data_IF_631192789630
#
_entry.id   IF_631192789630
#
_cell.length_a   1.000
_cell.length_b   1.000
_cell.length_c   1.000
_cell.angle_alpha   90.00
_cell.angle_beta   90.00
_cell.angle_gamma   90.00
#
_symmetry.space_group_name_H-M   'P 1'
#
loop_
_entity.id
_entity.type
_entity.pdbx_description
1 polymer ?
#
# COMPACT_ATOMS: atom_id res chain seq x y z
N UNK A 1 -19.40 -15.57 26.55
CA UNK A 1 -17.75 -15.12 26.90
C UNK A 1 -16.83 -15.19 25.51
N UNK A 2 -16.22 -14.19 25.29
CA UNK A 2 -15.20 -14.33 24.53
C UNK A 2 -13.79 -14.42 24.75
N UNK A 3 -13.13 -14.81 23.93
CA UNK A 3 -11.40 -15.01 24.00
C UNK A 3 -10.83 -13.95 23.88
N UNK A 4 -11.20 -13.14 23.02
CA UNK A 4 -10.87 -11.92 22.56
C UNK A 4 -12.10 -10.89 22.32
N UNK A 5 -11.45 -9.65 22.73
CA UNK A 5 -11.80 -8.65 21.89
C UNK A 5 -11.23 -7.18 21.45
N UNK A 6 -11.85 -6.67 20.40
CA UNK A 6 -11.33 -6.05 19.14
C UNK A 6 -12.14 -4.90 19.62
N UNK A 7 -11.36 -3.71 19.44
CA UNK A 7 -12.37 -2.33 19.48
C UNK A 7 -11.68 -1.95 18.16
N UNK A 8 -13.20 -1.57 17.66
CA UNK A 8 -12.78 -0.88 15.96
C UNK A 8 -12.75 -2.04 14.98
N UNK A 9 -14.11 -1.67 14.24
CA UNK A 9 -14.26 -2.44 13.00
C UNK A 9 -13.59 -1.61 11.79
N UNK A 10 -12.29 -1.43 11.62
CA UNK A 10 -11.29 -1.17 10.45
C UNK A 10 -10.71 -1.52 10.00
N UNK A 11 -10.29 -1.94 8.77
CA UNK A 11 -9.00 -2.46 8.42
C UNK A 11 -8.07 -3.40 9.33
N UNK A 12 -7.59 -2.74 10.11
CA UNK A 12 -6.40 -3.56 11.07
C UNK A 12 -7.37 -4.16 11.78
N UNK A 13 -7.99 -3.77 12.50
CA UNK A 13 -9.31 -4.96 13.32
C UNK A 13 -9.53 -6.24 13.08
N UNK A 14 -10.34 -5.86 11.76
CA UNK A 14 -10.78 -6.76 11.14
C UNK A 14 -9.43 -8.04 10.51
N UNK A 15 -8.54 -7.77 9.95
CA UNK A 15 -7.03 -8.04 10.05
C UNK A 15 -6.55 -8.43 11.04
N UNK A 16 -6.72 -8.12 12.51
CA UNK A 16 -6.16 -8.44 13.75
C UNK A 16 -7.36 -10.25 13.92
N UNK A 17 -8.66 -9.74 13.98
CA UNK A 17 -9.37 -10.62 14.02
C UNK A 17 -9.17 -11.46 13.36
N UNK A 18 -9.18 -11.71 11.77
CA UNK A 18 -9.14 -12.67 11.02
C UNK A 18 -7.47 -13.64 11.20
N UNK A 19 -6.45 -12.82 11.62
CA UNK A 19 -4.81 -13.54 11.53
C UNK A 19 -5.33 -14.69 13.04
N UNK A 20 -6.09 -14.08 14.30
CA UNK A 20 -6.53 -15.00 15.65
C UNK A 20 -7.12 -15.98 14.75
N UNK A 21 -8.00 -16.03 14.33
CA UNK A 21 -8.89 -17.14 13.94
C UNK A 21 -8.13 -18.13 12.73
N UNK A 22 -7.58 -17.48 12.25
CA UNK A 22 -6.38 -18.31 11.60
C UNK A 22 -5.17 -19.42 12.49
N UNK A 23 -4.92 -18.37 13.46
CA UNK A 23 -4.00 -18.84 14.20
C UNK A 23 -4.53 -20.51 15.47
N UNK A 24 -5.79 -19.74 16.11
CA UNK A 24 -6.26 -20.26 16.89
C UNK A 24 -7.85 -20.48 16.75
N UNK A 25 -7.76 -21.41 16.06
CA UNK A 25 -9.55 -21.80 15.34
C UNK A 25 -10.33 -22.07 16.48
N UNK A 26 -9.94 -22.47 17.26
CA UNK A 26 -10.59 -22.73 18.89
C UNK A 26 -11.16 -21.48 19.74
N UNK A 27 -10.54 -20.30 18.97
CA UNK A 27 -10.65 -19.07 19.95
C UNK A 27 -12.20 -18.60 19.43
N UNK A 28 -12.58 -17.73 19.91
CA UNK A 28 -13.65 -16.63 19.96
C UNK A 28 -13.26 -15.50 20.11
N UNK A 29 -13.68 -14.68 18.80
CA UNK A 29 -13.37 -13.29 18.70
C UNK A 29 -14.63 -12.36 18.34
N UNK A 30 -14.58 -11.44 19.38
CA UNK A 30 -15.54 -10.07 19.13
C UNK A 30 -14.86 -9.20 18.46
N UNK A 31 -15.47 -8.02 17.81
CA UNK A 31 -15.17 -7.44 17.22
C UNK A 31 -16.78 -5.80 17.20
N UNK A 32 -15.98 -5.31 18.66
CA UNK A 32 -16.98 -3.52 18.89
C UNK A 32 -16.57 -2.40 18.08
N UNK A 33 -17.67 -2.26 17.01
CA UNK A 33 -17.62 -1.10 16.21
C UNK A 33 -18.78 -0.33 16.82
N UNK A 34 -18.47 1.21 16.60
CA UNK A 34 -19.53 2.03 17.48
C UNK A 34 -20.40 2.45 16.49
N UNK A 35 -19.42 2.21 15.19
CA UNK A 35 -20.86 2.72 13.77
C UNK A 35 -21.65 1.42 13.38
N UNK A 36 -22.77 1.67 12.88
CA UNK A 36 -23.83 0.69 12.29
C UNK A 36 -23.38 -0.18 11.40
N UNK A 37 -21.81 0.67 10.76
CA UNK A 37 -21.67 -0.35 9.87
C UNK A 37 -20.10 -0.59 9.81
N UNK A 38 -18.94 -1.34 9.00
CA UNK A 38 -17.68 -1.34 9.38
C UNK A 38 -17.05 -0.41 8.66
N UNK A 39 -16.00 -0.08 8.92
CA UNK A 39 -14.88 0.87 7.84
C UNK A 39 -15.35 2.17 7.23
N UNK A 40 -16.42 2.74 8.56
CA UNK A 40 -16.80 4.15 7.71
C UNK A 40 -15.93 5.20 8.49
N UNK A 41 -15.00 4.90 8.83
CA UNK A 41 -13.70 5.89 9.16
C UNK A 41 -12.57 6.01 7.77
N UNK A 42 -11.18 5.74 8.39
CA UNK A 42 -10.44 6.07 7.68
C UNK A 42 -10.20 4.58 6.96
N UNK A 43 -10.57 3.31 7.08
CA UNK A 43 -10.25 2.33 6.32
C UNK A 43 -11.27 2.81 5.11
N UNK A 44 -12.71 3.33 5.23
CA UNK A 44 -13.18 3.33 4.05
C UNK A 44 -13.18 4.27 3.22
N UNK A 45 -12.11 5.66 4.06
CA UNK A 45 -11.86 6.87 3.06
C UNK A 45 -10.34 7.23 3.18
N UNK A 46 -10.36 6.20 2.24
CA UNK A 46 -8.34 6.67 1.59
C UNK A 46 -8.70 6.43 0.31
N UNK A 47 -7.30 6.75 -0.28
CA UNK A 47 -7.29 6.40 -1.65
C UNK A 47 -7.30 5.16 -2.45
N UNK A 48 -7.09 3.77 -1.38
CA UNK A 48 -6.96 2.47 -1.75
C UNK A 48 -5.62 2.37 -2.54
N UNK A 49 -4.29 2.78 -2.49
CA UNK A 49 -3.56 2.53 -2.74
C UNK A 49 -2.61 1.51 -1.91
N UNK A 50 -2.37 0.40 -2.61
CA UNK A 50 -1.36 -0.84 -1.93
C UNK A 50 -0.20 -0.20 -2.21
N UNK A 51 0.81 0.45 -1.72
CA UNK A 51 1.65 1.21 -1.85
C UNK A 51 2.72 0.14 -1.46
N UNK A 52 4.04 0.89 -2.62
CA UNK A 52 5.16 -0.11 -2.93
C UNK A 52 6.12 -0.01 -1.47
N UNK A 53 6.03 1.26 -0.75
CA UNK A 53 6.98 1.30 -0.08
C UNK A 53 8.61 1.70 0.10
N UNK A 54 8.88 2.65 -0.99
CA UNK A 54 9.83 3.26 -1.05
C UNK A 54 10.03 4.81 -0.36
N UNK A 55 8.96 5.12 0.08
CA UNK A 55 8.28 6.74 0.54
C UNK A 55 9.79 6.25 1.81
N UNK A 56 9.20 5.34 2.54
CA UNK A 56 9.85 5.39 4.29
C UNK A 56 11.67 5.27 4.51
N UNK A 57 11.67 5.69 5.66
CA UNK A 57 12.78 5.36 5.96
C UNK A 57 13.32 3.80 6.09
N UNK A 58 14.37 3.64 5.83
CA UNK A 58 14.98 2.30 5.91
C UNK A 58 15.12 1.78 7.48
N UNK A 59 15.19 -0.06 6.77
CA UNK A 59 14.78 -0.39 8.59
C UNK A 59 13.75 -0.02 9.72
N UNK A 60 12.79 0.68 9.06
CA UNK A 60 11.54 1.61 10.14
C UNK A 60 10.26 0.22 9.77
N UNK A 61 9.38 0.29 10.70
CA UNK A 61 8.26 -0.41 10.78
C UNK A 61 7.57 0.06 9.17
N UNK A 62 7.04 0.80 9.35
CA UNK A 62 6.70 1.46 7.91
C UNK A 62 7.24 0.38 6.73
N UNK A 63 8.74 0.98 6.64
CA UNK A 63 8.68 0.14 5.29
C UNK A 63 8.96 -1.19 5.44
N UNK A 64 9.24 -2.00 6.41
CA UNK A 64 9.08 -3.47 6.96
C UNK A 64 7.99 -4.12 6.57
N UNK A 65 6.60 -3.38 7.29
CA UNK A 65 5.21 -3.70 6.98
C UNK A 65 5.01 -3.11 5.42
N UNK A 66 5.01 -1.99 5.08
CA UNK A 66 4.03 -1.81 3.53
C UNK A 66 4.81 -2.74 2.74
N UNK A 67 6.18 -3.09 2.90
CA UNK A 67 6.60 -4.12 1.50
C UNK A 67 6.29 -5.22 1.55
N UNK A 68 5.79 -5.99 3.18
CA UNK A 68 5.51 -7.31 3.42
C UNK A 68 3.62 -7.15 2.93
N UNK A 69 3.50 -6.29 3.48
CA UNK A 69 1.43 -5.82 3.14
C UNK A 69 1.60 -5.59 1.75
N UNK A 70 2.19 -5.13 0.93
CA UNK A 70 1.84 -4.48 -0.41
C UNK A 70 1.97 -6.18 -0.95
N UNK A 71 2.90 -7.01 -0.53
CA UNK A 71 2.62 -8.67 -1.32
C UNK A 71 1.44 -9.41 -0.86
N UNK A 72 1.50 -9.53 0.25
CA UNK A 72 0.25 -9.99 0.95
C UNK A 72 -1.24 -9.89 0.90
N UNK A 73 -1.25 -8.07 0.57
CA UNK A 73 -2.61 -7.70 -0.11
C UNK A 73 -3.01 -8.33 -1.19
N UNK A 74 -2.15 -8.21 -2.44
CA UNK A 74 -2.41 -8.89 -4.01
C UNK A 74 -2.41 -9.96 -3.51
N UNK A 75 -2.15 -11.06 -2.65
CA UNK A 75 -2.44 -12.39 -2.57
C UNK A 75 -3.61 -12.70 -2.37
N UNK A 76 -3.77 -11.65 -0.97
CA UNK A 76 -5.51 -11.50 -0.45
C UNK A 76 -6.15 -11.52 -1.27
N UNK A 77 -6.07 -10.59 -2.77
CA UNK A 77 -6.83 -9.80 -3.36
C UNK A 77 -7.36 -10.68 -4.51
N UNK A 78 -6.16 -11.76 -4.75
CA UNK A 78 -6.59 -12.83 -5.72
C UNK A 78 -7.00 -13.87 -5.60
N UNK A 79 -7.03 -14.26 -3.82
CA UNK A 79 -7.41 -15.43 -3.33
C UNK A 79 -9.36 -15.48 -3.07
N UNK A 80 -9.45 -14.08 -3.08
CA UNK A 80 -10.45 -13.76 -2.86
C UNK A 80 -11.78 -13.11 -4.30
N UNK A 81 -11.13 -13.02 -5.08
CA UNK A 81 -11.71 -12.25 -6.84
C UNK A 81 -11.53 -10.66 -6.44
N UNK A 82 -10.99 -10.22 -5.19
CA UNK A 82 -11.37 -8.69 -5.33
C UNK A 82 -10.57 -7.95 -6.48
N UNK A 83 -11.00 -7.33 -7.22
CA UNK A 83 -10.04 -6.54 -8.14
C UNK A 83 -9.48 -5.65 -7.90
N UNK A 84 -7.83 -5.57 -8.32
CA UNK A 84 -7.19 -4.61 -8.04
C UNK A 84 -6.61 -4.35 -9.36
N UNK A 85 -6.13 -2.76 -9.48
CA UNK A 85 -5.69 -1.65 -10.78
C UNK A 85 -4.40 -2.20 -10.25
N UNK A 86 -3.49 -3.25 -11.30
CA UNK A 86 -2.03 -2.61 -11.46
C UNK A 86 -2.03 -2.01 -11.98
N UNK A 87 -1.83 -0.65 -11.92
CA UNK A 87 -1.34 0.39 -12.61
C UNK A 87 -0.16 1.00 -12.68
N UNK A 88 0.55 0.54 -11.48
CA UNK A 88 1.65 1.02 -10.98
C UNK A 88 1.56 2.55 -10.07
N UNK A 89 2.75 3.14 -10.52
CA UNK A 89 2.70 4.23 -10.18
C UNK A 89 4.23 4.97 -10.58
N UNK A 90 3.92 6.05 -11.18
CA UNK A 90 4.88 7.57 -11.47
C UNK A 90 5.49 8.74 -10.79
N UNK A 91 6.27 8.45 -10.49
CA UNK A 91 6.67 10.07 -9.54
C UNK A 91 7.73 10.82 -10.05
N UNK A 92 7.34 12.20 -10.69
CA UNK A 92 7.84 13.10 -11.43
C UNK A 92 8.25 14.42 -10.32
N UNK A 93 9.84 15.04 -11.04
CA UNK A 93 10.09 16.12 -10.42
C UNK A 93 9.09 17.62 -11.41
N UNK A 94 9.03 18.39 -10.75
CA UNK A 94 8.09 19.67 -11.22
C UNK A 94 9.41 20.70 -11.60
N UNK A 95 10.58 20.60 -11.00
CA UNK A 95 11.83 21.12 -10.54
C UNK A 95 13.09 20.19 -10.41
N UNK A 96 14.55 21.14 -11.33
CA UNK A 96 15.94 20.37 -11.17
C UNK A 96 16.08 20.63 -9.59
N UNK A 97 15.40 21.11 -8.66
CA UNK A 97 15.83 21.24 -6.68
C UNK A 97 14.98 19.76 -6.16
N UNK A 98 14.35 19.66 -7.24
CA UNK A 98 13.56 17.85 -6.76
C UNK A 98 14.16 17.05 -7.07
N UNK A 99 15.43 17.03 -7.84
CA UNK A 99 16.05 15.72 -8.27
C UNK A 99 16.49 15.60 -6.82
N UNK A 100 17.38 15.86 -6.33
CA UNK A 100 18.45 15.19 -4.85
C UNK A 100 17.50 14.37 -4.03
N UNK A 101 16.24 15.08 -3.91
CA UNK A 101 14.77 14.09 -3.26
C UNK A 101 14.21 12.86 -3.73
N UNK A 102 14.39 12.95 -5.35
CA UNK A 102 14.03 11.77 -6.33
C UNK A 102 15.08 11.09 -5.74
N UNK A 103 16.57 11.06 -6.32
CA UNK A 103 17.45 10.26 -5.97
C UNK A 103 17.86 9.55 -4.90
N UNK A 104 17.18 10.33 -3.47
CA UNK A 104 16.64 9.93 -1.90
C UNK A 104 15.66 8.45 -2.19
N UNK A 105 14.34 8.62 -2.67
CA UNK A 105 13.99 7.93 -3.06
C UNK A 105 14.06 6.68 -3.36
N UNK A 106 14.86 6.61 -4.54
CA UNK A 106 15.45 5.92 -5.22
C UNK A 106 16.27 5.17 -4.07
N UNK A 107 17.08 5.45 -3.67
CA UNK A 107 18.26 5.24 -2.51
C UNK A 107 17.54 4.62 -1.59
N UNK A 108 16.27 4.49 -0.55
CA UNK A 108 15.27 4.14 -0.11
C UNK A 108 14.97 3.20 -0.68
N UNK A 109 14.17 2.95 -1.74
CA UNK A 109 13.37 2.34 -2.80
C UNK A 109 14.75 0.83 -2.62
N UNK A 110 15.91 0.84 -3.02
CA UNK A 110 16.91 0.41 -3.19
C UNK A 110 17.01 -0.88 -1.59
N UNK A 111 17.18 -0.02 -0.64
CA UNK A 111 17.41 -0.35 1.11
C UNK A 111 16.21 -0.85 1.24
N UNK A 112 14.77 -0.44 0.87
CA UNK A 112 13.69 -1.00 1.01
C UNK A 112 13.40 -2.49 0.44
N UNK A 113 14.67 -2.57 -0.48
CA UNK A 113 14.17 -3.57 -1.72
C UNK A 113 13.20 -3.71 -2.29
N UNK A 114 12.34 -2.71 -2.60
CA UNK A 114 11.21 -2.50 -3.45
C UNK A 114 11.94 -2.03 -4.94
N UNK A 115 11.09 -2.80 -5.95
CA UNK A 115 11.83 -3.16 -7.52
C UNK A 115 11.14 -1.26 -7.81
N UNK A 116 12.22 -0.70 -7.88
CA UNK A 116 12.20 1.01 -9.16
C UNK A 116 13.17 1.13 -9.85
N UNK A 117 12.46 1.82 -11.23
CA UNK A 117 13.56 2.17 -12.50
C UNK A 117 13.12 4.07 -12.37
N UNK A 118 14.38 4.35 -12.45
CA UNK A 118 14.50 5.69 -12.97
C UNK A 118 13.81 5.54 -14.47
N UNK A 119 13.55 6.76 -14.72
CA UNK A 119 13.23 6.81 -16.30
C UNK A 119 13.08 8.46 -16.82
N UNK A 120 13.71 8.58 -18.14
CA UNK A 120 13.90 9.88 -18.45
C UNK A 120 12.17 10.12 -19.13
N UNK A 121 11.90 11.57 -19.80
CA UNK A 121 10.73 12.15 -20.17
C UNK A 121 9.96 11.15 -21.30
N UNK A 122 10.94 10.50 -21.98
CA UNK A 122 10.41 9.98 -23.53
C UNK A 122 9.98 8.65 -22.97
N UNK A 123 10.40 7.88 -21.67
CA UNK A 123 10.09 6.79 -21.23
C UNK A 123 8.65 6.63 -20.50
N UNK A 124 8.99 8.28 -20.14
CA UNK A 124 7.79 8.57 -19.14
C UNK A 124 6.34 8.71 -20.46
N UNK A 125 6.73 9.60 -21.13
CA UNK A 125 5.55 9.96 -22.16
C UNK A 125 5.08 8.63 -22.67
N UNK A 126 5.71 7.71 -23.13
CA UNK A 126 5.55 6.18 -23.19
C UNK A 126 4.64 5.33 -22.03
N UNK A 127 4.87 5.48 -20.83
CA UNK A 127 4.33 5.52 -19.75
C UNK A 127 3.20 6.04 -19.51
N UNK A 128 3.13 7.07 -19.18
CA UNK A 128 1.87 7.78 -19.24
C UNK A 128 1.98 9.47 -19.67
N UNK A 129 1.08 9.19 -21.15
CA UNK A 129 1.53 10.74 -21.81
C UNK A 129 0.78 11.81 -21.27
N UNK A 130 0.26 11.84 -20.42
CA UNK A 130 0.03 13.05 -19.80
C UNK A 130 1.00 13.77 -18.76
N UNK A 131 1.38 12.88 -18.63
CA UNK A 131 2.85 13.31 -16.91
C UNK A 131 3.75 14.05 -18.01
N UNK A 132 4.51 14.65 -16.85
CA UNK A 132 5.56 15.90 -17.43
C UNK A 132 6.47 15.40 -16.19
N UNK A 133 8.02 15.51 -16.36
CA UNK A 133 9.11 15.37 -15.58
C UNK A 133 10.25 16.39 -15.45
N UNK A 134 11.31 16.82 -15.12
CA UNK A 134 12.12 17.51 -15.16
C UNK A 134 13.27 17.18 -14.94
N UNK A 135 13.90 16.41 -15.99
CA UNK A 135 15.20 15.79 -15.15
C UNK A 135 15.25 14.22 -15.46
N UNK A 136 14.33 13.91 -14.54
CA UNK A 136 13.77 12.22 -14.10
C UNK A 136 12.35 12.26 -13.55
N UNK A 137 12.25 10.91 -13.63
CA UNK A 137 11.12 10.55 -12.84
C UNK A 137 11.55 8.81 -12.58
N UNK A 138 10.50 8.50 -11.61
CA UNK A 138 10.70 7.32 -10.84
C UNK A 138 9.31 6.46 -11.65
N UNK A 139 9.60 5.17 -12.04
CA UNK A 139 8.71 4.65 -12.12
C UNK A 139 8.76 3.34 -11.16
N UNK A 140 7.13 2.91 -10.58
CA UNK A 140 7.11 1.79 -9.73
C UNK A 140 5.84 0.91 -10.10
N UNK A 141 6.23 -0.29 -10.14
CA UNK A 141 5.51 -1.16 -11.27
C UNK A 141 4.79 -2.00 -10.00
N UNK A 142 5.01 -1.86 -8.52
CA UNK A 142 4.47 -2.54 -7.72
C UNK A 142 3.66 -1.64 -6.75
N UNK A 143 3.12 -0.88 -7.52
CA UNK A 143 2.33 0.29 -6.94
C UNK A 143 1.19 -0.43 -7.26
N UNK A 144 -0.39 -0.55 -6.36
CA UNK A 144 -1.73 -0.71 -7.14
C UNK A 144 -2.85 0.16 -6.52
N UNK A 145 -4.01 -0.01 -7.23
CA UNK A 145 -4.71 0.59 -6.47
C UNK A 145 -5.93 -0.95 -6.29
N UNK A 146 -6.87 -0.94 -4.90
CA UNK A 146 -8.09 -2.00 -4.83
C UNK A 146 -8.74 -0.66 -4.00
N UNK A 147 -10.30 -1.36 -4.17
CA UNK A 147 -11.78 -0.68 -3.38
C UNK A 147 -11.15 -1.13 -2.16
N UNK A 148 -11.23 0.34 -1.03
CA UNK A 148 -10.63 -0.09 0.47
C UNK A 148 -12.27 -0.83 0.82
N UNK A 149 -13.61 -0.75 0.23
CA UNK A 149 -14.71 -1.11 0.85
C UNK A 149 -14.58 -2.64 0.51
N UNK A 150 -14.22 -3.34 -0.43
CA UNK A 150 -14.31 -4.67 -0.59
C UNK A 150 -12.73 -5.72 -0.47
N UNK A 151 -11.93 -4.88 0.03
CA UNK A 151 -11.03 -5.45 1.17
C UNK A 151 -11.01 -5.48 2.26
#
# INVERSE_FOLDING_TARGET
MVDFAIIGGGIVGLAIGRELLRRHPDTSVAVLEKESSLAQHASGRNSGVIHAGFYYAPDSLKATLTRRGNVMLHEFCAEHDIAVNHCGKVVVTRSEDELPRMAELLRRGRANNVPLQQIDEQELAELEPLARTVGAALWSPTTSSADPAAV
#
